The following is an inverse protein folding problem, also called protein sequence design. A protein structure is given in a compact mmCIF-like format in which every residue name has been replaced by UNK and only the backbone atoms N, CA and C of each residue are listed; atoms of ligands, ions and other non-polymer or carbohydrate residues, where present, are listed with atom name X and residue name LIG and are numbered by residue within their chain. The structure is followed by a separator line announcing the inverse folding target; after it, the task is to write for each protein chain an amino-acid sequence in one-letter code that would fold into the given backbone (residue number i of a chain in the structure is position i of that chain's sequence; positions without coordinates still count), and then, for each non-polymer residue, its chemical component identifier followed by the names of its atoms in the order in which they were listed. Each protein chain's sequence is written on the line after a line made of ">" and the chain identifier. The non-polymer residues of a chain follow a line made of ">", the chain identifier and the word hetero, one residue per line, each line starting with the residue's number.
data_IF_750619069205
#
_entry.id   IF_750619069205
#
_cell.length_a   1.000
_cell.length_b   1.000
_cell.length_c   1.000
_cell.angle_alpha   90.00
_cell.angle_beta   90.00
_cell.angle_gamma   90.00
#
_symmetry.space_group_name_H-M   'P 1'
#
loop_
_entity.id
_entity.type
_entity.pdbx_description
1 polymer ?
#
# COMPACT_ATOMS: atom_id res chain seq x y z
N UNK A 1 -15.30 12.27 6.36
CA UNK A 1 -14.91 13.28 7.32
C UNK A 1 -15.96 14.13 6.43
N UNK A 2 -16.51 15.37 7.32
CA UNK A 2 -17.53 16.12 6.78
C UNK A 2 -17.49 17.39 5.75
N UNK A 3 -15.87 17.00 5.63
CA UNK A 3 -15.06 18.49 4.89
C UNK A 3 -14.03 18.25 3.75
N UNK A 4 -14.40 18.98 2.37
CA UNK A 4 -14.46 18.40 1.21
C UNK A 4 -12.40 18.58 0.69
N UNK A 5 -11.84 19.09 1.94
CA UNK A 5 -10.20 19.54 1.50
C UNK A 5 -9.47 18.66 0.75
N UNK A 6 -8.78 18.74 0.16
CA UNK A 6 -7.87 17.75 -0.85
C UNK A 6 -7.51 16.77 0.00
N UNK A 7 -6.98 15.60 -0.11
CA UNK A 7 -6.57 14.67 0.53
C UNK A 7 -5.12 14.23 -0.17
N UNK A 8 -4.16 13.72 0.59
CA UNK A 8 -3.21 13.13 -0.66
C UNK A 8 -2.59 11.51 0.34
N UNK A 9 -2.39 10.64 -0.72
CA UNK A 9 -2.14 9.30 0.01
C UNK A 9 -0.90 8.93 -0.46
N UNK A 10 0.29 8.58 0.91
CA UNK A 10 1.24 8.34 0.14
C UNK A 10 1.59 6.79 0.53
N UNK A 11 2.68 5.98 -0.59
CA UNK A 11 2.63 4.68 -0.07
C UNK A 11 3.08 4.04 -1.01
N UNK A 12 3.98 2.63 -1.03
CA UNK A 12 4.72 1.98 -2.05
C UNK A 12 3.52 1.68 -2.79
N UNK A 13 4.03 1.30 -4.25
CA UNK A 13 2.78 0.42 -5.10
C UNK A 13 2.03 -1.13 -4.32
N UNK A 14 1.54 -1.29 -4.84
CA UNK A 14 0.76 -2.00 -4.09
C UNK A 14 -0.12 -1.86 -2.74
N UNK A 15 -0.07 -1.28 -2.07
CA UNK A 15 -0.28 -0.78 -0.51
C UNK A 15 -1.73 -1.02 -0.43
N UNK A 16 -2.49 -0.80 -1.57
CA UNK A 16 -3.78 -0.38 -1.69
C UNK A 16 -4.32 1.26 -1.45
N UNK A 17 -3.61 2.14 -1.95
CA UNK A 17 -3.69 3.38 -1.77
C UNK A 17 -5.48 3.78 -2.47
N UNK A 18 -5.84 3.40 -3.83
CA UNK A 18 -7.39 3.01 -4.73
C UNK A 18 -7.91 2.21 -3.91
N UNK A 19 -8.24 1.52 -2.74
CA UNK A 19 -9.06 1.00 -1.98
C UNK A 19 -9.35 1.88 -0.81
N UNK A 20 -8.07 3.00 -0.16
CA UNK A 20 -8.36 3.56 0.79
C UNK A 20 -9.26 4.99 -0.11
N UNK A 21 -8.29 5.66 -1.32
CA UNK A 21 -9.64 6.47 -1.85
C UNK A 21 -10.86 5.97 -2.38
N UNK A 22 -11.28 4.76 -2.75
CA UNK A 22 -12.72 4.08 -2.37
C UNK A 22 -13.35 4.80 -1.64
N UNK A 23 -12.59 4.15 -0.19
CA UNK A 23 -13.42 3.87 1.38
C UNK A 23 -13.75 5.32 1.37
N UNK A 24 -12.66 6.44 1.29
CA UNK A 24 -12.97 7.68 2.02
C UNK A 24 -13.83 8.63 1.04
N UNK A 25 -14.44 7.69 -0.29
CA UNK A 25 -15.14 8.42 -0.88
C UNK A 25 -16.38 7.83 -0.77
N UNK A 26 -16.93 6.49 0.08
CA UNK A 26 -17.86 5.87 0.40
C UNK A 26 -18.34 6.16 1.81
N UNK A 27 -17.71 6.70 2.58
CA UNK A 27 -17.31 7.51 3.81
C UNK A 27 -17.70 9.13 4.16
N UNK A 28 -17.99 9.71 2.83
CA UNK A 28 -18.30 11.21 2.60
C UNK A 28 -19.73 11.57 2.26
N UNK A 29 -19.40 12.80 2.52
CA UNK A 29 -21.08 13.28 1.92
C UNK A 29 -21.08 12.94 0.40
N UNK A 30 -20.37 12.80 0.21
CA UNK A 30 -20.09 12.56 -1.40
C UNK A 30 -20.47 11.05 -2.11
N UNK A 31 -20.35 10.10 -1.41
CA UNK A 31 -21.19 8.78 -1.72
C UNK A 31 -22.29 8.49 -2.53
N UNK A 32 -22.97 9.69 -2.72
CA UNK A 32 -23.89 9.04 -4.08
C UNK A 32 -23.16 9.96 -4.95
N UNK A 33 -22.15 10.64 -5.76
CA UNK A 33 -22.10 11.50 -6.96
C UNK A 33 -20.88 10.29 -7.25
N UNK A 34 -19.86 10.49 -8.58
CA UNK A 34 -19.40 9.90 -9.59
C UNK A 34 -18.59 9.72 -8.31
N UNK A 35 -17.49 8.68 -8.70
CA UNK A 35 -15.67 8.95 -8.47
C UNK A 35 -15.40 8.33 -9.55
N UNK A 36 -14.71 9.52 -9.85
CA UNK A 36 -13.51 9.31 -11.29
C UNK A 36 -12.23 9.47 -10.86
N UNK A 37 -11.68 8.52 -11.58
CA UNK A 37 -10.24 8.27 -11.65
C UNK A 37 -9.20 8.66 -12.98
N UNK A 38 -8.16 9.00 -12.34
CA UNK A 38 -7.84 9.51 -13.67
C UNK A 38 -5.66 9.48 -13.23
N UNK A 39 -5.42 8.26 -14.11
CA UNK A 39 -4.50 7.39 -13.98
C UNK A 39 -3.24 8.47 -14.35
N UNK A 40 -2.43 9.44 -13.60
CA UNK A 40 -1.32 10.72 -14.23
C UNK A 40 -0.04 9.81 -14.81
N UNK A 41 0.22 8.52 -14.88
CA UNK A 41 1.26 7.86 -15.19
C UNK A 41 0.89 7.07 -16.45
N UNK A 42 1.92 6.63 -17.75
CA UNK A 42 1.74 6.14 -18.67
C UNK A 42 0.55 6.95 -19.77
N UNK A 43 0.24 7.97 -19.51
CA UNK A 43 -0.66 8.96 -20.69
C UNK A 43 0.32 9.69 -20.95
N UNK A 44 0.23 10.30 -22.58
CA UNK A 44 0.77 11.00 -23.17
C UNK A 44 0.34 12.86 -22.51
N UNK A 45 1.75 13.43 -22.13
CA UNK A 45 1.44 14.96 -21.80
C UNK A 45 -0.04 15.19 -21.84
N UNK A 46 -0.55 15.34 -23.38
CA UNK A 46 -1.35 16.35 -24.33
C UNK A 46 -2.69 15.60 -23.85
N UNK A 47 -2.70 14.35 -23.61
CA UNK A 47 -3.97 13.45 -23.78
C UNK A 47 -4.33 13.56 -22.39
N UNK A 48 -3.47 13.61 -21.52
CA UNK A 48 -3.47 13.98 -19.93
C UNK A 48 -4.20 15.30 -19.48
N UNK A 49 -3.81 16.16 -19.94
CA UNK A 49 -4.11 17.99 -20.17
C UNK A 49 -5.53 17.59 -20.41
N UNK A 50 -5.61 17.18 -21.60
CA UNK A 50 -6.97 17.02 -22.16
C UNK A 50 -8.29 16.45 -21.18
N UNK A 51 -7.96 15.79 -20.72
CA UNK A 51 -8.76 14.94 -19.50
C UNK A 51 -8.91 16.06 -17.91
N UNK A 52 -7.73 16.59 -18.41
CA UNK A 52 -8.30 17.51 -16.58
C UNK A 52 -8.60 18.54 -16.95
N UNK A 53 -8.60 19.32 -18.34
CA UNK A 53 -9.39 20.52 -18.97
C UNK A 53 -10.78 19.96 -19.34
N UNK A 54 -11.55 18.79 -19.32
CA UNK A 54 -12.72 18.41 -19.44
C UNK A 54 -13.25 17.83 -18.10
N UNK A 55 -12.63 18.09 -17.39
CA UNK A 55 -13.22 17.75 -15.92
C UNK A 55 -13.82 18.71 -15.64
N UNK A 56 -15.60 18.65 -15.33
CA UNK A 56 -16.11 19.93 -14.51
C UNK A 56 -15.45 19.95 -13.33
N UNK A 57 -15.22 20.49 -12.71
CA UNK A 57 -14.97 21.12 -11.41
C UNK A 57 -16.19 21.57 -10.46
N UNK A 58 -17.00 22.11 -11.49
CA UNK A 58 -18.09 22.82 -10.61
C UNK A 58 -19.71 21.61 -10.34
N UNK A 59 -19.03 19.99 -10.77
CA UNK A 59 -20.31 19.12 -10.53
C UNK A 59 -20.14 18.55 -9.22
N UNK A 60 -20.94 18.30 -8.51
CA UNK A 60 -20.45 17.52 -7.59
C UNK A 60 -20.10 15.69 -8.17
N UNK A 61 -18.62 15.63 -6.99
CA UNK A 61 -17.69 14.48 -7.59
C UNK A 61 -16.36 14.34 -6.76
N UNK A 62 -16.19 13.14 -6.81
CA UNK A 62 -14.98 12.84 -5.75
C UNK A 62 -13.97 12.63 -7.35
N UNK A 63 -12.73 12.94 -7.57
CA UNK A 63 -11.86 12.68 -8.16
C UNK A 63 -10.67 12.24 -7.31
N UNK A 64 -10.14 11.43 -8.05
CA UNK A 64 -9.19 10.93 -7.22
C UNK A 64 -8.04 10.68 -8.70
N UNK A 65 -6.50 11.89 -8.47
CA UNK A 65 -5.68 11.78 -9.12
C UNK A 65 -4.74 10.83 -9.19
N UNK A 66 -4.49 9.16 -9.64
CA UNK A 66 -3.52 8.51 -8.91
C UNK A 66 -2.05 9.21 -9.80
N UNK A 67 -0.80 8.69 -8.96
CA UNK A 67 0.66 8.89 -9.12
C UNK A 67 1.10 10.38 -9.54
N UNK A 68 0.13 11.12 -8.90
CA UNK A 68 0.51 12.66 -8.93
C UNK A 68 1.58 13.13 -9.21
N UNK A 69 2.67 12.43 -9.11
CA UNK A 69 4.42 12.76 -8.76
C UNK A 69 4.60 12.61 -10.48
N UNK A 70 3.90 11.73 -11.18
CA UNK A 70 4.66 12.33 -12.48
C UNK A 70 4.33 12.79 -13.63
N UNK A 71 2.99 14.19 -13.05
CA UNK A 71 2.80 14.95 -13.96
C UNK A 71 3.80 16.25 -14.40
N UNK A 72 3.71 16.18 -15.54
CA UNK A 72 4.98 17.37 -15.97
C UNK A 72 4.47 18.46 -15.67
N UNK A 73 5.55 19.35 -15.76
CA UNK A 73 5.24 21.08 -14.97
C UNK A 73 3.76 21.59 -15.45
N UNK A 74 3.82 21.96 -16.84
CA UNK A 74 1.95 22.01 -17.69
C UNK A 74 1.07 21.10 -17.11
N UNK A 75 0.95 20.17 -16.94
CA UNK A 75 -0.18 19.31 -16.41
C UNK A 75 -0.39 19.69 -14.94
N UNK A 76 0.98 20.15 -14.02
CA UNK A 76 0.86 20.76 -12.75
C UNK A 76 -0.20 22.22 -12.40
N UNK A 77 0.53 22.86 -13.52
CA UNK A 77 -0.18 23.85 -13.75
C UNK A 77 -1.60 24.37 -13.94
N UNK A 78 -2.01 23.06 -15.15
CA UNK A 78 -3.50 23.18 -15.66
C UNK A 78 -4.29 23.22 -14.51
N UNK A 79 -3.53 21.65 -13.73
CA UNK A 79 -4.27 21.05 -12.18
C UNK A 79 -4.88 22.26 -11.57
N UNK A 80 -3.49 22.79 -11.23
CA UNK A 80 -3.56 23.89 -9.96
C UNK A 80 -4.54 25.15 -10.32
N UNK A 81 -4.95 25.57 -11.68
CA UNK A 81 -5.80 26.32 -12.25
C UNK A 81 -7.25 25.78 -11.94
N UNK A 82 -7.34 24.92 -12.63
CA UNK A 82 -8.34 24.25 -11.94
C UNK A 82 -9.06 23.63 -10.74
N UNK A 83 -8.50 23.48 -9.75
CA UNK A 83 -8.02 23.34 -8.31
C UNK A 83 -8.89 24.59 -7.80
N UNK A 84 -8.27 25.69 -7.91
CA UNK A 84 -8.42 27.22 -7.45
C UNK A 84 -9.36 27.61 -7.92
N UNK A 85 -9.87 27.58 -9.13
CA UNK A 85 -11.34 28.03 -9.66
C UNK A 85 -12.69 26.71 -9.54
N UNK A 86 -12.22 25.83 -8.52
CA UNK A 86 -13.64 24.64 -8.06
C UNK A 86 -14.02 24.83 -6.58
N UNK A 87 -15.24 25.00 -6.83
CA UNK A 87 -16.07 25.37 -5.60
C UNK A 87 -15.65 23.82 -4.68
N UNK A 88 -14.87 24.05 -3.67
CA UNK A 88 -14.63 22.71 -2.26
C UNK A 88 -15.55 21.88 -2.35
N UNK A 89 -17.18 22.39 -2.46
CA UNK A 89 -18.09 21.87 -1.93
C UNK A 89 -18.66 20.90 -2.92
N UNK A 90 -18.19 21.29 -4.63
CA UNK A 90 -19.11 20.75 -5.37
C UNK A 90 -17.64 19.08 -5.77
N UNK A 91 -16.56 19.67 -5.81
CA UNK A 91 -15.80 18.61 -6.10
C UNK A 91 -14.79 18.19 -4.66
N UNK A 92 -14.53 16.81 -4.87
CA UNK A 92 -13.75 16.54 -3.89
C UNK A 92 -12.39 15.93 -4.38
N UNK A 93 -11.29 16.28 -3.88
CA UNK A 93 -10.06 15.98 -4.67
C UNK A 93 -9.13 14.71 -3.75
N UNK A 94 -8.99 13.45 -4.37
CA UNK A 94 -8.04 12.69 -3.82
C UNK A 94 -6.78 12.79 -4.38
N UNK A 95 -5.53 12.38 -4.14
CA UNK A 95 -4.45 12.14 -4.90
C UNK A 95 -3.77 10.90 -4.02
N UNK A 96 -2.82 10.17 -4.70
CA UNK A 96 -1.91 9.35 -4.35
C UNK A 96 -0.78 9.73 -5.34
N UNK A 97 0.35 9.28 -4.33
CA UNK A 97 1.88 9.16 -4.94
C UNK A 97 2.64 8.07 -4.00
N UNK A 98 3.59 7.92 -4.70
CA UNK A 98 4.38 6.54 -4.65
C UNK A 98 5.62 7.37 -2.90
N UNK A 99 6.25 8.48 -3.68
CA UNK A 99 7.11 9.39 -2.86
C UNK A 99 6.70 10.35 -2.47
N UNK A 100 7.39 10.76 -1.21
CA UNK A 100 6.96 12.21 -0.82
C UNK A 100 6.96 13.45 -1.92
N UNK A 101 5.93 14.40 -2.01
CA UNK A 101 5.94 15.46 -2.86
C UNK A 101 7.11 16.25 -2.43
N UNK A 102 7.46 16.26 -1.34
CA UNK A 102 8.28 17.39 -0.87
C UNK A 102 9.54 17.64 -1.55
N UNK A 103 10.42 16.12 -2.17
CA UNK A 103 11.51 16.30 -2.32
C UNK A 103 11.74 16.61 -3.23
N UNK A 104 10.37 16.12 -4.42
CA UNK A 104 10.43 16.85 -6.11
C UNK A 104 9.88 17.88 -5.60
N UNK A 105 9.58 19.03 -4.30
CA UNK A 105 9.41 20.36 -4.46
C UNK A 105 10.89 21.18 -4.60
N UNK A 106 11.75 20.79 -3.89
CA UNK A 106 13.40 20.76 -3.44
C UNK A 106 13.72 20.69 -4.47
N UNK A 107 13.69 20.07 -5.30
CA UNK A 107 14.49 19.60 -7.03
C UNK A 107 13.79 20.52 -8.08
N UNK A 108 12.56 21.02 -7.83
CA UNK A 108 11.76 22.13 -8.85
C UNK A 108 11.23 21.01 -9.80
N UNK A 109 11.26 20.11 -9.24
CA UNK A 109 9.90 19.10 -10.30
C UNK A 109 8.18 18.97 -10.04
N UNK A 110 8.21 19.55 -8.86
CA UNK A 110 6.86 19.91 -8.75
C UNK A 110 6.56 21.15 -7.84
N UNK A 111 5.38 21.66 -8.54
CA UNK A 111 4.77 22.94 -8.21
C UNK A 111 4.56 23.07 -6.76
N UNK A 112 5.43 24.54 -5.98
CA UNK A 112 5.04 24.24 -4.46
C UNK A 112 3.45 24.82 -4.01
N UNK A 113 3.06 25.75 -5.39
CA UNK A 113 1.56 26.33 -5.00
C UNK A 113 1.11 25.34 -4.95
N UNK A 114 1.17 24.05 -5.86
CA UNK A 114 0.39 22.76 -6.32
C UNK A 114 0.26 21.89 -4.93
N UNK A 115 1.41 21.33 -4.63
CA UNK A 115 2.10 20.78 -3.17
C UNK A 115 1.25 21.13 -1.79
N UNK A 116 0.50 22.31 -1.40
CA UNK A 116 0.77 23.24 -0.41
C UNK A 116 -0.65 22.97 -0.49
N UNK A 117 -1.29 23.28 -1.59
CA UNK A 117 -3.47 23.32 -2.00
C UNK A 117 -3.04 21.57 -1.91
N UNK A 118 -2.32 20.32 -2.16
CA UNK A 118 -2.60 19.31 -2.03
C UNK A 118 -2.22 18.74 -0.77
N UNK A 119 -1.43 18.84 0.27
CA UNK A 119 -0.97 18.62 1.35
C UNK A 119 -1.34 18.99 2.34
N UNK A 120 -2.59 19.42 2.44
CA UNK A 120 -3.70 19.80 4.08
C UNK A 120 -4.02 18.52 4.56
N UNK A 121 -4.11 17.15 3.79
CA UNK A 121 -4.25 16.28 4.59
C UNK A 121 -3.86 15.18 4.41
N UNK A 122 -2.68 14.86 4.37
CA UNK A 122 -1.73 13.80 4.12
C UNK A 122 -1.61 12.31 5.13
N UNK A 123 -2.01 11.26 3.97
CA UNK A 123 -2.34 10.22 4.67
C UNK A 123 -1.43 9.20 4.54
N UNK A 124 -0.68 9.09 5.34
CA UNK A 124 0.66 7.82 5.16
C UNK A 124 -0.01 6.47 5.18
N UNK A 125 0.31 5.55 3.76
CA UNK A 125 0.28 3.85 4.12
C UNK A 125 1.60 3.22 4.36
N UNK A 126 1.56 2.40 5.04
CA UNK A 126 2.64 1.83 5.33
C UNK A 126 2.72 0.47 4.75
N UNK A 127 3.89 0.19 4.01
CA UNK A 127 4.17 -0.82 3.15
C UNK A 127 3.64 -2.16 4.08
N UNK A 128 3.09 -3.19 3.42
CA UNK A 128 3.34 -4.62 3.64
C UNK A 128 3.67 -5.27 5.02
N UNK A 129 5.22 -5.21 4.46
CA UNK A 129 6.17 -5.67 5.39
C UNK A 129 6.31 -5.11 6.76
N UNK A 130 5.95 -3.92 7.28
CA UNK A 130 5.53 -2.66 8.42
C UNK A 130 4.76 -3.33 8.95
N UNK A 131 3.42 -4.02 8.50
CA UNK A 131 2.23 -4.47 9.30
C UNK A 131 1.79 -6.08 9.00
N UNK A 132 2.85 -6.63 9.25
CA UNK A 132 2.40 -8.39 9.50
C UNK A 132 1.20 -8.90 10.12
N UNK A 133 0.82 -8.13 10.91
CA UNK A 133 -0.29 -8.79 11.36
C UNK A 133 -2.09 -8.64 10.51
N UNK A 134 -1.42 -7.52 9.26
CA UNK A 134 -2.85 -8.03 8.03
C UNK A 134 -2.37 -9.01 7.36
N UNK A 135 -1.33 -9.38 7.42
CA UNK A 135 -1.52 -10.43 6.32
C UNK A 135 -2.30 -11.83 6.34
N UNK A 136 -2.04 -12.36 7.70
CA UNK A 136 -3.45 -13.39 7.60
C UNK A 136 -4.34 -12.63 7.31
N UNK A 137 -5.06 -11.73 7.60
CA UNK A 137 -6.16 -11.63 7.58
C UNK A 137 -6.75 -10.97 5.77
N UNK A 138 -5.74 -10.63 5.10
CA UNK A 138 -5.46 -10.66 3.74
C UNK A 138 -5.77 -11.90 3.11
N UNK A 139 -4.36 -12.83 3.67
CA UNK A 139 -5.04 -14.31 2.64
C UNK A 139 -5.94 -14.78 3.02
N UNK A 140 -6.78 -14.79 4.22
CA UNK A 140 -8.08 -15.10 4.53
C UNK A 140 -9.29 -14.48 3.39
N UNK A 141 -9.33 -13.31 3.43
CA UNK A 141 -10.14 -12.36 2.82
C UNK A 141 -9.99 -12.57 1.47
N UNK A 142 -8.98 -13.02 0.78
CA UNK A 142 -8.43 -13.13 -0.99
C UNK A 142 -8.28 -14.58 -1.11
N UNK A 143 -8.22 -15.73 -0.16
CA UNK A 143 -8.31 -16.67 -0.20
C UNK A 143 -10.17 -17.67 -0.39
N UNK A 144 -11.06 -16.98 0.10
CA UNK A 144 -12.29 -16.63 0.43
C UNK A 144 -12.58 -15.98 -0.73
N UNK A 145 -12.43 -15.08 -1.66
CA UNK A 145 -12.96 -14.28 -2.40
C UNK A 145 -12.41 -15.59 -3.64
N UNK A 146 -10.91 -15.85 -3.94
CA UNK A 146 -11.02 -16.15 -5.10
C UNK A 146 -11.38 -18.15 -5.30
N UNK A 147 -11.57 -18.35 -3.96
CA UNK A 147 -12.15 -19.51 -3.94
C UNK A 147 -13.91 -19.57 -4.44
N UNK A 148 -14.71 -18.58 -4.20
CA UNK A 148 -15.75 -18.36 -4.61
C UNK A 148 -16.10 -17.86 -6.03
N UNK A 149 -14.69 -17.13 -6.37
CA UNK A 149 -14.91 -16.68 -7.84
C UNK A 149 -14.73 -18.06 -8.76
N UNK A 150 -13.81 -18.98 -8.16
CA UNK A 150 -13.76 -20.10 -9.25
C UNK A 150 -13.92 -21.29 -8.83
N UNK A 151 -15.16 -21.42 -7.72
CA UNK A 151 -15.57 -22.55 -7.19
C UNK A 151 -15.02 -23.20 -6.70
N UNK A 152 -13.74 -22.94 -5.98
CA UNK A 152 -12.54 -24.06 -5.05
C UNK A 152 -12.70 -23.58 -4.07
N UNK A 153 -11.98 -24.74 -3.11
CA UNK A 153 -11.89 -25.00 -1.45
C UNK A 153 -10.19 -24.80 -1.07
N UNK A 154 -9.81 -23.65 -1.41
CA UNK A 154 -8.34 -24.20 -1.11
C UNK A 154 -8.35 -23.43 0.32
N UNK A 155 -7.08 -24.21 1.21
CA UNK A 155 -7.27 -23.48 2.22
C UNK A 155 -5.67 -23.26 2.72
N UNK A 156 -5.04 -22.81 3.43
CA UNK A 156 -3.62 -22.41 3.46
C UNK A 156 -3.47 -23.11 4.86
N UNK A 157 -2.31 -23.42 5.03
CA UNK A 157 -1.79 -24.12 6.46
C UNK A 157 -1.23 -23.00 7.34
N UNK A 158 -1.28 -23.54 8.66
CA UNK A 158 -0.85 -22.59 9.34
C UNK A 158 0.88 -22.08 9.19
N UNK A 159 1.76 -23.23 9.04
CA UNK A 159 2.77 -23.09 8.26
C UNK A 159 2.96 -21.99 6.78
N UNK A 160 2.23 -22.57 6.37
CA UNK A 160 2.00 -21.14 5.20
C UNK A 160 2.13 -20.47 5.27
N UNK A 161 0.95 -19.57 6.20
CA UNK A 161 0.50 -18.68 6.73
C UNK A 161 1.65 -17.82 7.55
N UNK A 162 2.17 -18.47 8.29
CA UNK A 162 3.61 -18.19 8.94
C UNK A 162 4.87 -17.68 7.84
N UNK A 163 4.91 -18.40 6.94
CA UNK A 163 6.27 -18.08 6.32
C UNK A 163 5.44 -16.87 5.29
N UNK A 164 4.55 -16.60 4.78
CA UNK A 164 4.41 -16.10 4.11
C UNK A 164 3.98 -14.38 4.90
N UNK A 165 3.75 -14.72 6.31
CA UNK A 165 4.03 -13.55 7.14
C UNK A 165 5.43 -12.67 7.23
N UNK A 166 6.76 -13.58 7.00
CA UNK A 166 7.57 -13.27 6.89
C UNK A 166 8.11 -12.69 6.18
N UNK A 167 7.83 -12.65 4.99
CA UNK A 167 8.43 -12.45 3.52
C UNK A 167 8.17 -10.82 3.10
N UNK A 168 9.21 -10.68 2.32
CA UNK A 168 9.23 -8.95 2.20
C UNK A 168 8.32 -7.96 1.70
N UNK A 169 7.46 -8.80 0.54
CA UNK A 169 6.22 -8.44 0.01
C UNK A 169 6.65 -6.99 -0.38
N UNK A 170 7.71 -6.76 -1.62
CA UNK A 170 8.03 -5.44 -2.26
C UNK A 170 6.74 -4.87 -3.14
N UNK A 171 6.05 -6.30 -3.85
CA UNK A 171 5.16 -5.06 -4.71
C UNK A 171 3.86 -5.27 -3.42
N UNK A 172 3.99 -5.26 -2.21
CA UNK A 172 2.63 -5.12 -1.20
C UNK A 172 1.62 -6.09 -1.54
N UNK A 173 0.38 -5.69 -1.24
CA UNK A 173 -0.84 -5.95 -1.52
C UNK A 173 -1.06 -6.80 -2.92
N UNK A 174 -0.65 -6.16 -3.67
CA UNK A 174 -0.67 -6.89 -5.48
C UNK A 174 0.09 -7.80 -5.44
N UNK A 175 1.21 -7.81 -5.14
CA UNK A 175 1.91 -9.20 -5.01
C UNK A 175 1.22 -10.54 -4.16
N UNK A 176 0.99 -10.32 -2.94
CA UNK A 176 0.19 -10.75 -2.02
C UNK A 176 -1.11 -11.45 -2.85
N UNK A 177 -1.82 -10.80 -3.27
CA UNK A 177 -2.93 -11.54 -4.74
C UNK A 177 -2.16 -12.12 -5.87
N UNK A 178 -1.26 -11.44 -6.19
CA UNK A 178 -0.68 -11.96 -7.52
C UNK A 178 -0.11 -14.32 -7.02
N UNK A 179 0.16 -14.21 -6.12
CA UNK A 179 0.64 -15.21 -5.06
C UNK A 179 -0.46 -16.15 -5.04
N UNK A 180 -1.54 -15.50 -4.16
CA UNK A 180 -2.89 -16.09 -3.84
C UNK A 180 -3.55 -17.22 -4.97
N UNK A 181 -3.64 -15.62 -5.79
CA UNK A 181 -4.96 -15.84 -7.31
C UNK A 181 -4.43 -17.28 -8.04
N UNK A 182 -3.16 -17.77 -8.56
CA UNK A 182 -2.36 -18.58 -8.86
C UNK A 182 -2.59 -20.22 -8.34
N UNK A 183 -2.41 -19.82 -6.69
CA UNK A 183 -2.52 -20.98 -5.86
C UNK A 183 -3.44 -21.38 -5.55
N UNK A 184 -5.22 -20.63 -5.73
CA UNK A 184 -6.33 -21.15 -5.76
C UNK A 184 -7.15 -21.58 -7.14
N UNK A 185 -6.32 -21.11 -8.01
CA UNK A 185 -6.98 -21.86 -9.85
C UNK A 185 -6.18 -22.63 -10.15
N UNK A 186 -4.57 -23.16 -9.62
CA UNK A 186 -3.92 -24.24 -10.42
C UNK A 186 -4.45 -25.86 -9.58
N UNK A 187 -5.91 -25.59 -8.65
CA UNK A 187 -6.35 -26.70 -8.22
C UNK A 187 -6.85 -27.70 -8.70
N UNK A 188 -6.59 -28.82 -9.30
CA UNK A 188 -7.07 -30.04 -9.86
C UNK A 188 -8.26 -30.55 -8.60
N UNK A 189 -8.35 -30.62 -7.60
CA UNK A 189 -8.92 -31.11 -7.12
C UNK A 189 -10.26 -29.94 -6.38
N UNK A 190 -11.22 -30.10 -5.52
CA UNK A 190 -12.26 -29.75 -4.69
C UNK A 190 -11.99 -29.01 -3.25
N UNK A 191 -11.19 -29.85 -2.85
CA UNK A 191 -10.27 -29.25 -1.44
C UNK A 191 -8.93 -29.19 -1.60
N UNK A 192 -8.25 -28.22 -1.50
CA UNK A 192 -6.84 -28.00 -1.33
C UNK A 192 -5.81 -27.57 -0.17
N UNK A 193 -5.44 -28.18 -0.01
CA UNK A 193 -4.34 -27.61 1.13
C UNK A 193 -3.05 -26.70 0.31
N UNK A 194 -2.63 -25.57 0.52
CA UNK A 194 -1.57 -25.17 0.45
C UNK A 194 -0.29 -25.24 1.18
N UNK A 195 0.81 -26.30 0.87
CA UNK A 195 1.77 -26.55 1.98
C UNK A 195 3.13 -25.21 1.46
N UNK A 196 3.45 -24.91 2.23
CA UNK A 196 5.04 -24.18 2.37
C UNK A 196 5.70 -24.59 1.32
N UNK A 197 6.29 -25.82 0.89
CA UNK A 197 6.56 -26.48 -0.35
C UNK A 197 5.93 -25.96 -1.79
N UNK A 198 4.77 -25.54 -2.05
CA UNK A 198 4.41 -25.71 -3.29
C UNK A 198 4.29 -23.44 -3.24
N UNK A 199 4.04 -22.62 -2.33
CA UNK A 199 4.63 -21.40 -2.00
C UNK A 199 5.94 -21.33 -2.46
N UNK A 200 6.85 -21.88 -1.75
CA UNK A 200 8.33 -21.56 -2.28
C UNK A 200 8.74 -21.40 -3.50
N UNK A 201 8.21 -22.70 -4.39
CA UNK A 201 8.13 -22.37 -5.92
C UNK A 201 7.70 -21.15 -6.64
N UNK A 202 6.72 -20.74 -6.12
CA UNK A 202 6.17 -19.52 -6.58
C UNK A 202 6.41 -18.10 -5.92
N UNK A 203 7.23 -18.35 -4.79
CA UNK A 203 7.82 -16.73 -4.24
C UNK A 203 9.29 -16.83 -4.36
N UNK A 204 9.96 -18.01 -4.40
CA UNK A 204 11.51 -17.67 -4.52
C UNK A 204 11.80 -18.14 -3.01
N UNK A 205 12.90 -18.69 -3.19
CA UNK A 205 13.78 -18.99 -1.70
C UNK A 205 14.59 -17.89 -1.11
N UNK A 206 14.85 -16.94 -2.04
CA UNK A 206 15.63 -15.22 -2.23
C UNK A 206 15.15 -14.85 -1.38
N UNK A 207 13.45 -14.52 -1.21
CA UNK A 207 12.98 -13.24 -0.33
C UNK A 207 12.50 -13.82 0.51
N UNK A 208 12.61 -14.92 1.48
CA UNK A 208 12.11 -15.23 2.22
C UNK A 208 13.13 -15.26 3.66
N UNK A 209 12.72 -13.96 4.18
CA UNK A 209 13.33 -13.25 5.65
C UNK A 209 13.18 -14.85 6.84
N UNK A 210 13.60 -15.93 6.01
CA UNK A 210 13.53 -17.08 7.20
C UNK A 210 13.86 -16.24 8.89
N UNK A 211 13.41 -15.90 9.34
CA UNK A 211 13.33 -15.51 10.80
C UNK A 211 13.46 -17.05 11.47
N UNK A 212 14.68 -17.41 11.49
CA UNK A 212 14.88 -18.36 12.27
C UNK A 212 14.49 -18.35 13.66
N UNK A 213 13.58 -19.19 13.79
CA UNK A 213 13.23 -19.49 15.17
C UNK A 213 13.99 -19.98 16.09
N UNK A 214 14.76 -18.41 17.06
CA UNK A 214 16.50 -18.80 17.38
C UNK A 214 15.76 -20.05 17.93
N UNK A 215 16.12 -21.38 17.75
CA UNK A 215 15.97 -22.46 17.60
C UNK A 215 16.07 -22.58 18.96
N UNK A 216 15.33 -22.80 19.78
CA UNK A 216 15.40 -23.26 21.18
C UNK A 216 16.11 -24.50 21.44
N UNK A 217 16.09 -25.45 20.59
CA UNK A 217 16.50 -26.61 20.53
C UNK A 217 18.32 -25.96 20.93
N UNK A 218 19.13 -24.62 20.42
CA UNK A 218 19.82 -24.42 20.96
C UNK A 218 20.83 -24.25 22.50
N UNK A 219 19.73 -24.10 23.07
CA UNK A 219 19.60 -24.13 24.39
C UNK A 219 19.71 -25.47 25.62
N UNK A 220 20.48 -25.70 25.85
CA UNK A 220 20.52 -27.34 26.66
C UNK A 220 19.59 -27.26 28.28
N UNK A 221 19.43 -25.77 28.53
CA UNK A 221 18.24 -25.28 29.69
C UNK A 221 17.92 -24.35 30.02
N UNK A 222 16.92 -24.32 30.90
CA UNK A 222 16.55 -22.44 30.55
C UNK A 222 17.24 -21.10 30.86
N UNK A 223 17.92 -21.92 32.08
CA UNK A 223 19.06 -20.88 32.66
C UNK A 223 20.29 -20.43 31.60
N UNK A 224 20.48 -21.46 30.52
CA UNK A 224 21.53 -20.83 29.76
C UNK A 224 20.77 -19.85 28.48
N UNK A 225 19.42 -20.18 28.12
CA UNK A 225 18.96 -19.22 27.15
C UNK A 225 18.32 -18.25 27.80
N UNK A 226 18.40 -17.74 29.38
CA UNK A 226 18.30 -16.78 29.78
C UNK A 226 19.18 -15.94 30.22
N UNK A 227 20.31 -16.28 29.98
CA UNK A 227 21.76 -15.47 30.33
C UNK A 227 22.13 -15.57 28.98
N UNK A 228 21.81 -15.69 27.53
CA UNK A 228 22.01 -15.20 26.41
C UNK A 228 20.82 -14.35 26.12
N UNK A 229 19.92 -14.46 26.40
CA UNK A 229 18.62 -13.10 26.47
C UNK A 229 19.04 -11.69 27.00
N UNK A 230 19.68 -12.11 28.59
CA UNK A 230 20.12 -10.93 29.09
C UNK A 230 21.35 -9.82 28.39
N UNK A 231 22.25 -10.96 27.96
CA UNK A 231 23.51 -10.21 27.49
C UNK A 231 23.38 -9.50 25.77
N UNK A 232 21.96 -10.30 25.25
CA UNK A 232 21.92 -10.03 23.54
C UNK A 232 20.65 -8.15 24.15
N UNK A 233 20.12 -8.18 25.06
CA UNK A 233 19.72 -7.36 25.25
C UNK A 233 20.33 -5.88 26.32
N UNK A 234 21.15 -6.61 26.80
CA UNK A 234 22.44 -5.58 27.50
C UNK A 234 23.30 -5.02 26.29
N UNK A 235 23.24 -5.80 25.10
CA UNK A 235 24.14 -5.01 24.26
C UNK A 235 23.35 -4.39 23.58
N UNK A 236 22.37 -5.18 23.29
CA UNK A 236 21.40 -3.71 22.38
C UNK A 236 20.83 -2.47 23.02
N UNK A 237 20.85 -2.57 24.17
CA UNK A 237 20.59 -1.36 24.81
C UNK A 237 22.20 -0.38 25.28
N UNK A 238 22.82 -1.39 24.89
CA UNK A 238 24.32 -0.11 25.11
C UNK A 238 24.60 0.01 23.64
N UNK A 239 24.23 -0.25 22.33
CA UNK A 239 24.47 -0.07 21.17
C UNK A 239 23.27 1.49 21.06
N UNK A 240 21.69 0.74 21.67
CA UNK A 240 20.83 2.33 21.24
C UNK A 240 21.57 3.51 22.30
N UNK A 241 22.20 3.70 23.29
CA UNK A 241 22.57 4.69 24.32
C UNK A 241 23.93 5.02 23.69
N UNK A 242 24.87 4.34 22.76
CA UNK A 242 25.84 4.79 22.18
C UNK A 242 25.80 5.77 21.13
N UNK A 243 24.68 5.26 20.15
CA UNK A 243 24.45 6.39 19.52
C UNK A 243 23.71 7.83 19.25
N UNK A 244 23.48 8.15 20.69
CA UNK A 244 22.62 9.36 21.12
C UNK A 244 23.91 10.19 21.74
N UNK A 245 25.14 9.95 21.47
CA UNK A 245 26.28 10.98 22.06
C UNK A 245 27.37 11.16 20.83
N UNK A 246 26.62 11.70 19.42
CA UNK A 246 27.27 12.73 18.93
C UNK A 246 26.44 13.07 18.15
#
# INVERSE_FOLDING_TARGET
>A
APHSFPIIIYGEQGVGKTTIAKQIHHKSSHVSFPFNVIECDHITENKLAQQIVNINFTQPQSLFLKHIETLSKHNQQILLEKIESCDEKATRVIASSRIPLFGLVKENKFLPSLFYKMNIAPLEVAPLRKRPYDIPLLIDYFTKKYNAELQKQAVFTTKSIRLLRNYTWAGNITELQNVIHPLVACTDTQEYIVTPQQLTKHIGEKNIQIVEEQSFTKFHSLAEATKTFEKDFILFLLKKHFHDTE
#
